data_IF_130817004698
#
_entry.id   IF_130817004698
#
_cell.length_a   1.000
_cell.length_b   1.000
_cell.length_c   1.000
_cell.angle_alpha   90.00
_cell.angle_beta   90.00
_cell.angle_gamma   90.00
#
_symmetry.space_group_name_H-M   'P 1'
#
loop_
_entity.id
_entity.type
_entity.pdbx_description
1 polymer ?
#
# COMPACT_ATOMS: atom_id res chain seq x y z
N UNK A 1 0.31 -14.61 -38.97
CA UNK A 1 1.34 -13.96 -39.47
C UNK A 1 1.73 -12.91 -39.73
N UNK A 2 3.09 -12.85 -39.06
CA UNK A 2 3.38 -10.87 -38.61
C UNK A 2 4.83 -11.01 -39.36
N UNK A 3 4.67 -9.78 -40.37
CA UNK A 3 6.18 -9.39 -41.03
C UNK A 3 6.55 -7.74 -40.02
N UNK A 4 7.87 -8.48 -40.12
CA UNK A 4 8.39 -6.82 -38.99
C UNK A 4 9.16 -6.09 -40.24
N UNK A 5 9.68 -4.89 -40.16
CA UNK A 5 10.35 -4.21 -40.89
C UNK A 5 11.76 -4.59 -41.20
N UNK A 6 12.05 -5.70 -40.26
CA UNK A 6 13.59 -5.90 -40.87
C UNK A 6 13.16 -6.89 -41.52
N UNK A 7 12.11 -7.26 -42.75
CA UNK A 7 12.00 -8.73 -43.55
C UNK A 7 11.65 -9.75 -42.60
N UNK A 8 12.03 -9.83 -41.11
CA UNK A 8 12.08 -11.28 -40.95
C UNK A 8 10.04 -11.50 -40.68
N UNK A 9 9.94 -12.82 -41.17
CA UNK A 9 8.42 -13.30 -40.93
C UNK A 9 8.17 -14.23 -40.26
N UNK A 10 7.51 -14.03 -39.14
CA UNK A 10 7.16 -15.48 -38.08
C UNK A 10 5.53 -15.76 -38.63
N UNK A 11 5.49 -17.21 -38.73
CA UNK A 11 4.36 -17.96 -39.16
C UNK A 11 4.10 -18.45 -38.23
N UNK A 12 3.03 -17.69 -37.42
CA UNK A 12 1.88 -18.58 -36.08
C UNK A 12 1.24 -19.75 -36.54
N UNK A 13 1.39 -21.03 -37.36
CA UNK A 13 -0.02 -21.80 -37.51
C UNK A 13 1.00 -22.89 -37.22
N UNK A 14 1.18 -23.51 -36.36
CA UNK A 14 1.39 -25.04 -36.08
C UNK A 14 1.54 -25.22 -34.49
N UNK A 15 -0.21 -25.67 -34.25
CA UNK A 15 -0.18 -26.38 -33.09
C UNK A 15 -1.08 -27.80 -33.83
N UNK A 16 -0.67 -28.66 -33.86
CA UNK A 16 -1.22 -29.71 -33.74
C UNK A 16 -2.51 -30.29 -32.27
N UNK A 17 -3.67 -30.27 -33.04
CA UNK A 17 -4.90 -29.96 -32.12
C UNK A 17 -4.48 -31.87 -31.38
N UNK A 18 -5.44 -31.49 -29.97
CA UNK A 18 -5.46 -32.85 -29.01
C UNK A 18 -6.80 -33.04 -29.40
N UNK A 19 -7.00 -34.92 -29.22
CA UNK A 19 -8.07 -35.23 -29.22
C UNK A 19 -8.98 -34.94 -28.28
N UNK A 20 -10.28 -34.77 -28.58
CA UNK A 20 -11.48 -34.87 -28.27
C UNK A 20 -11.85 -36.26 -26.75
N UNK A 21 -11.62 -36.18 -25.65
CA UNK A 21 -11.87 -37.19 -24.90
C UNK A 21 -13.66 -36.58 -23.48
N UNK A 22 -14.79 -36.62 -23.52
CA UNK A 22 -15.60 -35.88 -22.50
C UNK A 22 -14.86 -36.87 -21.59
N UNK A 23 -14.34 -36.34 -20.54
CA UNK A 23 -14.05 -36.57 -18.88
C UNK A 23 -14.27 -35.57 -18.00
N UNK A 24 -15.48 -35.70 -17.35
CA UNK A 24 -16.27 -35.45 -16.36
C UNK A 24 -14.99 -34.93 -15.21
N UNK A 25 -15.22 -33.07 -14.92
CA UNK A 25 -14.13 -32.60 -14.07
C UNK A 25 -14.35 -32.98 -12.69
N UNK A 26 -13.40 -33.87 -11.83
CA UNK A 26 -13.09 -34.13 -10.56
C UNK A 26 -13.53 -32.76 -9.83
N UNK A 27 -14.37 -32.98 -9.00
CA UNK A 27 -13.94 -32.07 -7.98
C UNK A 27 -13.07 -32.55 -6.97
N UNK A 28 -11.85 -32.02 -6.92
CA UNK A 28 -11.05 -32.09 -5.91
C UNK A 28 -9.95 -31.18 -6.18
N UNK A 29 -9.79 -30.40 -5.76
CA UNK A 29 -8.29 -29.28 -5.98
C UNK A 29 -8.03 -28.05 -5.58
N UNK A 30 -9.11 -27.36 -4.50
CA UNK A 30 -8.74 -26.12 -4.21
C UNK A 30 -6.78 -26.12 -4.21
N UNK A 31 -6.42 -25.43 -5.13
CA UNK A 31 -5.02 -24.83 -4.98
C UNK A 31 -4.94 -24.34 -4.14
N UNK A 32 -4.87 -24.20 -2.64
CA UNK A 32 -4.51 -22.82 -2.17
C UNK A 32 -4.01 -21.93 -3.07
N UNK A 33 -4.26 -20.63 -3.52
CA UNK A 33 -3.31 -20.03 -3.82
C UNK A 33 -2.32 -19.28 -2.53
N UNK A 34 -1.14 -19.74 -2.14
CA UNK A 34 -0.54 -19.42 -1.48
C UNK A 34 -0.50 -17.90 -1.25
N UNK A 35 -0.78 -18.14 0.63
CA UNK A 35 -1.80 -17.20 1.28
C UNK A 35 -0.45 -15.60 1.40
N UNK A 36 0.30 -15.73 0.55
CA UNK A 36 1.67 -15.03 1.17
C UNK A 36 2.15 -13.86 -0.05
N UNK A 37 0.95 -13.82 -0.58
CA UNK A 37 0.65 -12.34 -1.32
C UNK A 37 0.22 -11.17 -1.02
N UNK A 38 -0.53 -11.49 -0.04
CA UNK A 38 -1.62 -10.31 0.87
C UNK A 38 -0.54 -9.84 1.69
N UNK A 39 0.35 -9.47 1.91
CA UNK A 39 1.22 -9.12 2.99
C UNK A 39 2.44 -8.61 1.95
N UNK A 40 2.24 -8.50 0.84
CA UNK A 40 3.77 -8.30 0.18
C UNK A 40 3.54 -6.56 0.29
N UNK A 41 4.40 -6.07 0.45
CA UNK A 41 3.90 -4.51 0.65
C UNK A 41 3.83 -3.65 -0.57
N UNK A 42 3.68 -4.33 -1.58
CA UNK A 42 2.97 -3.75 -2.88
C UNK A 42 1.32 -3.77 -2.61
N UNK A 43 0.92 -5.02 -2.45
CA UNK A 43 -0.41 -5.08 -2.25
C UNK A 43 -1.15 -5.04 -0.95
N UNK A 44 0.00 -3.95 -0.10
CA UNK A 44 -0.97 -3.38 1.32
C UNK A 44 -0.98 -1.99 0.82
N UNK A 45 0.40 -1.52 -0.14
CA UNK A 45 0.13 -0.22 -0.45
C UNK A 45 -1.35 0.36 -1.43
N UNK A 46 -1.68 -0.73 -2.19
CA UNK A 46 -2.60 -1.00 -3.16
C UNK A 46 -3.97 -0.77 -1.83
N UNK A 47 -3.99 -1.40 -0.61
CA UNK A 47 -5.31 -1.48 0.06
C UNK A 47 -5.30 -0.13 0.49
N UNK A 48 -4.06 0.18 1.15
CA UNK A 48 -3.94 2.02 1.75
C UNK A 48 -4.23 3.08 0.94
N UNK A 49 -3.68 2.56 -0.56
CA UNK A 49 -4.38 3.37 -1.93
C UNK A 49 -6.07 3.72 -1.57
N UNK A 50 -6.53 1.96 -2.20
CA UNK A 50 -8.18 2.13 -1.83
C UNK A 50 -8.62 2.59 -0.92
N UNK A 51 -8.61 2.72 0.43
CA UNK A 51 -9.02 3.33 1.89
C UNK A 51 -8.62 4.81 1.92
N UNK A 52 -8.29 5.79 0.79
CA UNK A 52 -8.35 6.82 0.53
C UNK A 52 -8.98 7.25 -0.29
N UNK A 53 -8.64 6.41 -1.61
CA UNK A 53 -9.39 7.26 -3.01
C UNK A 53 -10.81 6.71 -2.53
N UNK A 54 -11.46 5.72 -1.64
CA UNK A 54 -12.97 5.32 -1.40
C UNK A 54 -13.66 6.62 -1.05
N UNK A 55 -14.58 7.53 -1.59
CA UNK A 55 -15.36 8.59 -0.77
C UNK A 55 -16.42 8.25 0.42
N UNK A 56 -16.39 6.79 0.29
CA UNK A 56 -16.83 6.05 1.75
C UNK A 56 -15.75 6.00 2.87
N UNK A 57 -14.52 5.78 2.80
CA UNK A 57 -13.54 5.43 3.99
C UNK A 57 -13.99 7.06 4.97
N UNK A 58 -14.58 6.56 6.08
CA UNK A 58 -14.20 6.92 7.22
C UNK A 58 -12.88 7.12 8.02
N UNK A 59 -12.42 8.66 7.93
CA UNK A 59 -11.36 8.74 8.63
C UNK A 59 -10.83 8.17 9.70
N UNK A 60 -10.42 6.79 10.18
CA UNK A 60 -10.32 6.60 11.54
C UNK A 60 -8.87 6.22 12.10
N UNK A 61 -8.93 5.80 13.35
CA UNK A 61 -8.04 5.19 14.17
C UNK A 61 -7.07 3.92 13.26
N UNK A 62 -7.65 2.90 13.03
CA UNK A 62 -7.51 1.78 12.54
C UNK A 62 -7.21 2.10 10.86
N UNK A 63 -7.52 3.45 9.84
CA UNK A 63 -7.10 3.58 8.54
C UNK A 63 -5.68 4.69 9.20
N UNK A 64 -5.20 5.04 10.50
CA UNK A 64 -4.06 5.76 10.23
C UNK A 64 -3.07 4.79 11.00
N UNK A 65 -3.36 4.03 11.69
CA UNK A 65 -2.77 2.54 12.18
C UNK A 65 -2.19 1.87 10.46
N UNK A 66 -3.13 1.06 9.82
CA UNK A 66 -2.67 0.84 8.63
C UNK A 66 -1.78 1.57 7.65
N UNK A 67 -2.01 3.31 7.44
CA UNK A 67 -1.07 3.74 6.61
C UNK A 67 0.30 4.03 7.52
N UNK A 68 0.56 4.04 9.09
CA UNK A 68 1.42 4.13 9.29
C UNK A 68 2.62 2.76 9.53
N UNK A 69 1.75 1.63 9.43
CA UNK A 69 2.37 0.26 9.30
C UNK A 69 2.62 0.06 7.99
N UNK A 70 1.85 0.64 7.18
CA UNK A 70 2.40 0.35 5.71
C UNK A 70 3.62 1.09 5.18
N UNK A 71 3.84 2.63 5.81
CA UNK A 71 4.86 3.36 4.93
C UNK A 71 6.28 2.26 6.11
N UNK A 72 6.37 1.94 7.64
CA UNK A 72 6.83 1.52 8.04
C UNK A 72 7.91 -0.04 7.06
N UNK A 73 6.99 -0.99 6.70
CA UNK A 73 6.98 -1.89 5.76
C UNK A 73 7.58 -1.45 4.49
N UNK A 74 6.84 -0.81 3.99
CA UNK A 74 8.29 -0.36 2.95
C UNK A 74 9.33 0.42 3.12
N UNK A 75 9.55 1.01 3.95
CA UNK A 75 10.76 1.42 4.62
C UNK A 75 11.75 0.33 4.71
N UNK A 76 11.09 -0.53 5.68
CA UNK A 76 12.07 -2.27 5.87
C UNK A 76 12.08 -2.79 4.65
N UNK A 77 11.64 -2.74 3.34
CA UNK A 77 11.67 -2.98 1.98
C UNK A 77 12.29 -2.69 1.25
N UNK A 78 13.40 -1.11 1.50
CA UNK A 78 14.19 -0.31 1.16
C UNK A 78 13.62 0.26 0.38
N UNK A 79 12.18 0.89 0.31
CA UNK A 79 11.92 2.32 -0.34
C UNK A 79 12.34 3.77 -0.19
N UNK A 80 13.02 3.56 0.92
CA UNK A 80 13.83 4.90 1.33
C UNK A 80 14.35 5.70 -0.12
N UNK A 81 14.53 4.72 -1.04
CA UNK A 81 15.75 4.80 -2.58
C UNK A 81 14.60 4.33 -3.32
N UNK A 82 15.21 5.16 -4.48
CA UNK A 82 14.59 4.24 -6.02
C UNK A 82 13.48 4.67 -6.39
N UNK A 83 12.57 3.75 -6.82
CA UNK A 83 11.36 3.82 -6.93
C UNK A 83 10.32 3.36 -6.30
N UNK A 84 10.49 2.91 -5.26
CA UNK A 84 9.28 2.89 -4.13
C UNK A 84 9.39 4.16 -3.41
N UNK A 85 10.24 5.28 -3.62
CA UNK A 85 10.66 6.14 -2.88
C UNK A 85 8.64 7.17 -3.08
N UNK A 86 8.67 7.58 -3.78
CA UNK A 86 7.58 7.86 -4.40
C UNK A 86 6.08 7.49 -3.57
N UNK A 87 5.77 6.14 -3.46
CA UNK A 87 4.69 5.36 -2.82
C UNK A 87 4.75 6.01 -1.47
N UNK A 88 6.16 5.44 -0.93
CA UNK A 88 6.43 5.72 1.07
C UNK A 88 5.98 7.17 0.92
N UNK A 89 6.86 7.67 0.14
CA UNK A 89 6.10 9.76 0.56
C UNK A 89 4.56 9.72 0.24
N UNK A 90 3.91 8.99 -0.46
CA UNK A 90 2.61 9.29 -0.32
C UNK A 90 1.80 8.83 0.51
N UNK A 91 2.07 7.48 1.15
CA UNK A 91 1.69 6.95 2.54
C UNK A 91 1.83 7.45 3.29
N UNK A 92 3.22 8.21 4.02
CA UNK A 92 3.49 9.19 4.63
C UNK A 92 2.31 10.23 4.73
N UNK A 93 2.22 11.08 3.72
CA UNK A 93 1.67 11.99 3.51
C UNK A 93 -0.14 11.78 4.30
N UNK A 94 -0.19 10.68 3.46
CA UNK A 94 -2.15 9.94 3.61
C UNK A 94 -2.13 9.64 5.14
N UNK A 95 -1.15 9.21 5.86
CA UNK A 95 -1.01 8.53 6.68
C UNK A 95 -1.18 10.32 8.05
N UNK A 96 -0.15 11.34 7.23
CA UNK A 96 -0.76 12.63 8.08
C UNK A 96 -1.71 13.08 8.06
N UNK A 97 -2.26 13.32 6.82
CA UNK A 97 -3.99 13.28 6.89
C UNK A 97 -4.76 13.16 7.67
N UNK A 98 -4.97 11.53 7.31
CA UNK A 98 -5.91 10.68 8.47
C UNK A 98 -5.74 11.29 9.92
N UNK A 99 -4.22 11.09 10.38
CA UNK A 99 -4.12 10.94 11.82
C UNK A 99 -4.59 12.99 12.13
N UNK A 100 -4.41 13.89 11.03
CA UNK A 100 -4.61 15.55 11.53
C UNK A 100 -6.39 15.86 11.86
N UNK A 101 -6.81 14.49 11.12
CA UNK A 101 -8.38 14.58 11.22
C UNK A 101 -8.68 13.51 12.88
N UNK A 102 -8.15 12.80 12.28
CA UNK A 102 -8.58 12.19 13.90
C UNK A 102 -7.87 12.50 15.43
N UNK A 103 -7.03 13.78 15.45
CA UNK A 103 -6.41 14.39 16.77
C UNK A 103 -7.80 15.15 17.57
N UNK A 104 -8.53 15.82 16.21
CA UNK A 104 -10.03 15.84 17.18
C UNK A 104 -11.05 15.10 17.57
N UNK A 105 -11.46 13.98 17.11
CA UNK A 105 -12.28 13.22 17.19
C UNK A 105 -11.68 12.02 18.08
N UNK A 106 -10.35 11.28 18.50
CA UNK A 106 -9.83 10.33 19.07
C UNK A 106 -8.57 10.83 19.22
N UNK A 107 -8.38 11.83 20.43
CA UNK A 107 -6.99 12.30 20.94
C UNK A 107 -5.91 11.20 21.55
N UNK A 108 -6.50 9.79 22.35
CA UNK A 108 -5.59 9.37 22.68
C UNK A 108 -4.93 8.52 21.62
N UNK A 109 -5.49 8.00 20.95
CA UNK A 109 -5.36 6.76 19.64
C UNK A 109 -4.34 8.11 18.96
N UNK A 110 -4.44 9.13 18.52
CA UNK A 110 -3.65 10.11 17.71
C UNK A 110 -2.29 10.21 18.30
N UNK A 111 -1.92 10.52 20.00
CA UNK A 111 -1.09 10.85 21.07
C UNK A 111 -0.04 9.33 20.51
N UNK A 112 -0.89 8.03 20.72
CA UNK A 112 0.02 6.64 21.00
C UNK A 112 0.93 6.81 19.14
N UNK A 113 0.16 7.29 18.56
CA UNK A 113 0.78 7.03 17.05
C UNK A 113 1.63 7.97 16.63
N UNK A 114 1.83 9.05 17.50
CA UNK A 114 2.35 10.52 16.91
C UNK A 114 3.97 10.01 17.15
N UNK A 115 4.54 9.52 18.16
CA UNK A 115 5.90 9.26 17.72
C UNK A 115 6.58 8.06 16.25
N UNK A 116 5.55 7.41 16.21
CA UNK A 116 5.94 6.47 14.69
C UNK A 116 5.60 7.35 13.91
N UNK A 117 4.54 8.00 13.51
CA UNK A 117 4.21 8.99 12.49
C UNK A 117 5.96 10.40 12.31
N UNK A 118 6.11 10.54 13.49
CA UNK A 118 7.24 11.69 13.67
C UNK A 118 8.39 10.71 13.21
N UNK A 119 9.16 9.55 13.33
CA UNK A 119 9.79 8.95 12.52
C UNK A 119 9.62 8.90 11.29
N UNK A 120 8.51 8.49 10.94
CA UNK A 120 8.67 8.70 9.08
C UNK A 120 8.74 9.95 8.64
N UNK A 121 8.09 10.83 9.24
CA UNK A 121 8.20 12.13 8.70
C UNK A 121 9.23 13.40 8.34
N UNK A 122 10.71 12.79 9.49
CA UNK A 122 11.80 13.32 9.67
C UNK A 122 12.67 13.23 8.55
N UNK A 123 13.02 14.34 8.08
CA UNK A 123 14.08 15.03 7.21
C UNK A 123 13.06 14.95 5.58
N UNK A 124 11.62 14.16 5.41
CA UNK A 124 11.30 14.94 4.20
C UNK A 124 9.83 15.49 4.32
N UNK A 125 9.17 16.29 5.55
CA UNK A 125 8.30 16.99 5.61
C UNK A 125 8.34 17.84 6.90
N UNK A 126 8.91 18.27 6.95
CA UNK A 126 9.37 19.43 8.20
C UNK A 126 8.23 20.43 8.57
N UNK A 127 7.13 20.46 8.10
CA UNK A 127 6.04 21.22 8.06
C UNK A 127 5.06 20.51 9.20
N UNK A 128 5.19 18.79 8.61
CA UNK A 128 4.21 17.92 8.84
C UNK A 128 4.60 17.32 10.52
N UNK A 129 6.20 17.85 10.06
CA UNK A 129 6.76 17.43 11.39
C UNK A 129 6.34 18.09 12.54
N UNK A 130 6.39 19.57 12.45
CA UNK A 130 5.73 20.47 12.88
C UNK A 130 4.57 20.43 14.27
N UNK A 131 3.78 20.24 12.56
CA UNK A 131 2.34 20.00 13.17
C UNK A 131 2.14 19.29 14.47
N UNK A 132 2.69 17.74 14.13
CA UNK A 132 2.23 16.77 15.16
C UNK A 132 3.21 17.03 16.57
N UNK A 133 4.28 17.87 16.14
CA UNK A 133 5.54 18.17 17.34
C UNK A 133 4.71 19.15 18.58
N UNK A 134 3.77 20.08 17.58
CA UNK A 134 3.22 21.36 18.04
C UNK A 134 1.85 20.70 18.92
N UNK A 135 1.28 20.44 18.63
CA UNK A 135 -0.24 19.53 18.96
C UNK A 135 0.39 18.50 20.28
N UNK A 136 1.01 17.94 19.78
CA UNK A 136 1.18 16.52 20.79
C UNK A 136 1.97 17.12 22.58
N UNK A 137 3.07 18.57 22.29
CA UNK A 137 3.43 19.16 23.06
C UNK A 137 2.57 19.90 24.12
N UNK A 138 1.32 20.32 23.40
CA UNK A 138 0.10 21.34 23.77
C UNK A 138 -0.52 19.89 24.51
N UNK A 139 -0.93 19.16 24.18
CA UNK A 139 -1.67 18.08 25.01
C UNK A 139 -1.14 17.12 26.23
N UNK A 140 0.36 17.80 26.53
CA UNK A 140 1.38 17.05 27.59
C UNK A 140 0.57 18.15 28.99
N UNK A 141 0.56 19.71 28.36
CA UNK A 141 0.54 20.33 29.28
C UNK A 141 -0.68 20.84 30.03
N UNK A 142 -1.80 19.83 29.59
CA UNK A 142 -2.79 19.97 29.91
C UNK A 142 -3.38 18.91 31.09
#
# INVERSE_FOLDING_TARGET
>A
MIIFPDGSVVDVASHPTPPTEPHTPPCRGATAAPADHADHPHAIGIRAWRALTDPATTYSAETVELLVETAERLLEAGAASGTGRADLLRVIRNAHSVWHVIRDTDPETALDLAPRLLALLRGSHPRRTADVIEWATTRRTV
#
